data_IF_210744021637
#
_entry.id   IF_210744021637
#
_cell.length_a   1.000
_cell.length_b   1.000
_cell.length_c   1.000
_cell.angle_alpha   90.00
_cell.angle_beta   90.00
_cell.angle_gamma   90.00
#
_symmetry.space_group_name_H-M   'P 1'
#
loop_
_entity.id
_entity.type
_entity.pdbx_description
1 polymer ?
#
# COMPACT_ATOMS: atom_id res chain seq x y z
N UNK A 1 -30.35 -39.97 -9.28
CA UNK A 1 -29.43 -39.41 -10.29
C UNK A 1 -28.79 -38.46 -8.96
N UNK A 2 -27.44 -38.69 -9.17
CA UNK A 2 -26.59 -37.71 -7.96
C UNK A 2 -26.62 -36.00 -8.77
N UNK A 3 -26.86 -35.21 -8.39
CA UNK A 3 -26.62 -33.82 -8.68
C UNK A 3 -25.01 -33.82 -8.77
N UNK A 4 -24.02 -33.68 -9.36
CA UNK A 4 -22.97 -34.00 -9.61
C UNK A 4 -22.76 -32.66 -10.66
N UNK A 5 -23.13 -32.84 -11.70
CA UNK A 5 -23.04 -31.92 -12.89
C UNK A 5 -23.39 -30.50 -11.95
N UNK A 6 -24.71 -30.08 -11.53
CA UNK A 6 -24.91 -28.72 -11.00
C UNK A 6 -23.69 -28.22 -9.96
N UNK A 7 -23.34 -29.05 -9.22
CA UNK A 7 -22.18 -28.88 -8.07
C UNK A 7 -21.20 -28.71 -8.84
N UNK A 8 -20.53 -29.17 -9.95
CA UNK A 8 -19.51 -28.91 -10.02
C UNK A 8 -19.32 -28.04 -10.83
N UNK A 9 -20.57 -27.06 -11.39
CA UNK A 9 -20.18 -25.50 -11.85
C UNK A 9 -20.84 -25.04 -10.82
N UNK A 10 -21.34 -25.04 -9.61
CA UNK A 10 -20.75 -24.13 -8.75
C UNK A 10 -19.19 -24.31 -8.31
N UNK A 11 -18.80 -25.23 -7.67
CA UNK A 11 -17.09 -25.10 -7.57
C UNK A 11 -16.48 -24.31 -8.48
N UNK A 12 -16.62 -24.40 -9.84
CA UNK A 12 -15.78 -23.85 -10.89
C UNK A 12 -16.51 -22.34 -10.66
N UNK A 13 -17.53 -21.79 -10.36
CA UNK A 13 -17.92 -20.56 -10.36
C UNK A 13 -17.24 -19.49 -9.70
N UNK A 14 -17.17 -20.48 -8.07
CA UNK A 14 -16.92 -20.04 -6.93
C UNK A 14 -15.07 -19.62 -6.87
N UNK A 15 -14.81 -20.59 -7.81
CA UNK A 15 -12.59 -20.34 -7.82
C UNK A 15 -12.86 -19.46 -8.39
N UNK A 16 -13.32 -19.45 -9.50
CA UNK A 16 -12.96 -18.03 -10.61
C UNK A 16 -13.58 -16.67 -9.72
N UNK A 17 -14.53 -16.55 -9.21
CA UNK A 17 -14.71 -15.55 -8.22
C UNK A 17 -13.89 -15.24 -7.03
N UNK A 18 -13.09 -16.24 -6.54
CA UNK A 18 -12.02 -16.37 -5.67
C UNK A 18 -11.16 -15.53 -6.12
N UNK A 19 -10.78 -15.93 -7.20
CA UNK A 19 -9.28 -15.84 -7.65
C UNK A 19 -9.04 -14.22 -8.31
N UNK A 20 -10.34 -13.86 -8.86
CA UNK A 20 -10.86 -12.49 -9.04
C UNK A 20 -11.06 -11.71 -8.05
N UNK A 21 -11.46 -11.74 -7.21
CA UNK A 21 -12.00 -11.11 -5.78
C UNK A 21 -10.43 -10.79 -5.42
N UNK A 22 -9.71 -11.95 -5.15
CA UNK A 22 -8.17 -11.58 -4.33
C UNK A 22 -7.37 -10.13 -5.34
N UNK A 23 -7.17 -11.33 -6.45
CA UNK A 23 -6.62 -10.21 -7.28
C UNK A 23 -6.65 -8.43 -6.86
N UNK A 24 -7.73 -8.50 -7.44
CA UNK A 24 -8.32 -7.05 -7.54
C UNK A 24 -8.53 -6.41 -5.93
N UNK A 25 -8.66 -7.24 -4.53
CA UNK A 25 -8.39 -6.69 -3.53
C UNK A 25 -6.88 -6.21 -3.08
N UNK A 26 -5.53 -6.82 -3.73
CA UNK A 26 -4.43 -6.48 -3.25
C UNK A 26 -4.34 -5.31 -4.08
N UNK A 27 -4.70 -4.99 -5.47
CA UNK A 27 -4.52 -3.69 -6.14
C UNK A 27 -5.21 -3.13 -5.32
N UNK A 28 -6.39 -3.09 -5.00
CA UNK A 28 -7.35 -1.47 -4.17
C UNK A 28 -6.82 -1.04 -3.30
N UNK A 29 -6.03 -2.30 -2.53
CA UNK A 29 -5.00 -1.45 -1.08
C UNK A 29 -3.97 -0.82 -1.13
N UNK A 30 -3.24 -1.50 -2.27
CA UNK A 30 -1.68 -0.59 -2.93
C UNK A 30 -2.40 0.82 -3.34
N UNK A 31 -3.45 0.95 -3.84
CA UNK A 31 -3.44 1.96 -4.18
C UNK A 31 -4.10 3.00 -3.70
N UNK A 32 -5.29 2.63 -2.83
CA UNK A 32 -5.41 3.21 -1.24
C UNK A 32 -4.29 3.65 -0.31
N UNK A 33 -3.43 2.97 0.07
CA UNK A 33 -1.94 3.17 0.77
C UNK A 33 -1.17 4.09 -0.19
N UNK A 34 -1.01 4.20 -0.89
CA UNK A 34 0.08 5.15 -2.20
C UNK A 34 -1.43 6.21 -1.86
N UNK A 35 -2.48 6.63 -2.01
CA UNK A 35 -3.09 8.34 -1.71
C UNK A 35 -3.11 8.28 -0.50
N UNK A 36 -3.20 7.60 0.56
CA UNK A 36 -3.37 7.81 2.16
C UNK A 36 -1.76 8.49 2.32
N UNK A 37 -0.49 7.72 2.31
CA UNK A 37 0.76 8.54 1.83
C UNK A 37 0.82 9.71 1.56
N UNK A 38 0.37 9.81 0.13
CA UNK A 38 0.35 11.36 -0.52
C UNK A 38 0.01 12.82 0.67
N UNK A 39 -1.26 12.21 1.04
CA UNK A 39 -2.03 12.74 1.97
C UNK A 39 -1.31 12.84 3.14
N UNK A 40 -1.07 12.53 3.49
CA UNK A 40 -0.42 11.72 5.00
C UNK A 40 0.88 13.27 4.72
N UNK A 41 2.05 12.86 3.81
CA UNK A 41 3.01 13.55 3.79
C UNK A 41 3.03 15.20 3.36
N UNK A 42 1.93 15.35 2.77
CA UNK A 42 1.29 16.74 2.56
C UNK A 42 0.85 17.38 3.37
N UNK A 43 0.28 16.85 4.31
CA UNK A 43 -0.50 17.16 5.56
C UNK A 43 1.21 17.50 6.51
N UNK A 44 1.86 16.67 6.46
CA UNK A 44 3.13 16.90 7.72
C UNK A 44 4.04 17.62 6.93
N UNK A 45 3.98 18.08 5.43
CA UNK A 45 4.46 19.15 5.28
C UNK A 45 4.25 20.41 5.32
N UNK A 46 2.65 20.63 5.45
CA UNK A 46 1.79 21.48 6.11
C UNK A 46 1.89 22.20 7.12
N UNK A 47 2.07 21.14 8.07
CA UNK A 47 2.03 21.41 9.50
C UNK A 47 3.02 21.71 10.13
N UNK A 48 4.00 21.07 9.73
CA UNK A 48 5.32 21.02 10.37
C UNK A 48 6.58 21.82 9.42
N UNK A 49 6.89 22.88 10.21
CA UNK A 49 8.09 23.47 9.56
C UNK A 49 9.69 22.87 9.51
N UNK A 50 10.33 23.04 8.28
CA UNK A 50 11.07 22.09 7.71
C UNK A 50 12.15 21.62 8.68
N UNK A 51 12.12 20.80 9.41
CA UNK A 51 12.89 19.95 10.57
C UNK A 51 12.93 18.75 10.98
N UNK A 52 13.40 18.33 11.99
CA UNK A 52 12.86 16.98 12.94
C UNK A 52 11.70 16.46 12.77
N UNK A 53 10.55 17.34 13.29
CA UNK A 53 9.19 17.26 13.70
C UNK A 53 8.53 17.33 11.72
N UNK A 54 8.77 17.19 10.81
CA UNK A 54 8.32 17.41 10.04
C UNK A 54 9.06 15.50 9.43
N UNK A 55 10.46 15.60 9.63
CA UNK A 55 10.68 14.44 9.29
C UNK A 55 10.37 13.22 10.19
N UNK A 56 9.98 13.43 10.82
CA UNK A 56 9.72 12.24 12.37
C UNK A 56 7.92 11.94 11.78
N UNK A 57 7.13 13.22 11.39
CA UNK A 57 5.70 13.01 10.80
C UNK A 57 5.51 12.02 9.48
N UNK A 58 6.87 12.37 8.18
CA UNK A 58 6.53 11.81 6.99
C UNK A 58 7.04 10.67 7.49
N UNK A 59 8.00 10.01 8.28
CA UNK A 59 8.67 8.27 8.71
C UNK A 59 7.50 8.18 9.03
N UNK A 60 7.29 8.45 10.12
CA UNK A 60 5.18 7.38 10.73
C UNK A 60 4.56 7.25 9.84
N UNK A 61 4.58 8.59 9.01
CA UNK A 61 3.17 8.25 7.70
C UNK A 61 3.67 7.05 6.69
N UNK A 62 5.42 7.17 6.32
CA UNK A 62 5.88 6.10 5.83
C UNK A 62 5.33 4.99 6.06
N UNK A 63 5.81 4.51 7.62
CA UNK A 63 5.82 2.83 8.36
C UNK A 63 4.24 3.18 8.02
N UNK A 64 2.94 3.81 8.07
CA UNK A 64 1.69 2.79 8.08
C UNK A 64 1.55 2.85 6.78
N UNK A 65 1.88 3.67 5.74
CA UNK A 65 1.19 3.87 4.10
C UNK A 65 2.10 3.23 3.07
N UNK A 66 3.60 3.51 3.67
CA UNK A 66 4.60 3.03 2.30
C UNK A 66 4.53 1.76 2.33
N UNK A 67 4.98 1.59 1.00
CA UNK A 67 5.92 0.00 0.69
C UNK A 67 7.63 0.42 1.57
N UNK A 68 8.06 -1.12 1.50
CA UNK A 68 9.56 -1.62 1.89
C UNK A 68 10.16 -0.80 1.00
N UNK A 69 9.88 -1.02 -0.10
CA UNK A 69 10.88 0.15 -0.86
C UNK A 69 10.60 1.50 -1.17
N UNK A 70 9.58 1.98 -0.65
CA UNK A 70 9.61 3.65 -0.31
C UNK A 70 10.56 3.99 1.29
N UNK A 71 10.25 3.27 2.43
CA UNK A 71 10.72 3.25 3.51
C UNK A 71 12.44 2.90 3.01
N UNK A 72 13.02 2.32 2.24
CA UNK A 72 14.44 2.10 2.18
C UNK A 72 14.91 3.28 1.80
N UNK A 73 13.93 3.86 0.52
CA UNK A 73 14.56 5.06 -0.53
C UNK A 73 14.70 6.25 0.78
N UNK A 74 13.72 6.62 1.91
CA UNK A 74 13.54 7.17 2.67
C UNK A 74 14.76 7.72 3.80
N UNK A 75 14.91 6.05 4.56
CA UNK A 75 16.16 6.01 4.88
C UNK A 75 17.61 6.14 4.49
N UNK A 76 17.85 5.87 3.21
CA UNK A 76 19.14 6.34 2.24
C UNK A 76 18.59 7.15 2.08
N UNK A 77 17.76 8.12 2.51
CA UNK A 77 17.73 9.70 1.61
C UNK A 77 18.90 10.59 2.30
N UNK A 78 19.41 10.28 3.47
CA UNK A 78 20.81 11.15 3.98
C UNK A 78 22.03 10.92 3.17
N UNK A 79 22.29 9.54 2.99
CA UNK A 79 23.12 9.24 2.38
C UNK A 79 23.59 9.66 1.34
N UNK A 80 22.66 9.87 0.29
CA UNK A 80 22.35 10.45 -0.77
C UNK A 80 22.65 12.16 -0.90
N UNK A 81 21.85 12.70 -0.20
CA UNK A 81 22.19 14.13 0.34
C UNK A 81 23.74 14.58 0.94
N UNK A 82 24.31 13.33 1.11
CA UNK A 82 25.97 13.61 1.95
C UNK A 82 26.86 13.43 0.43
N UNK A 83 26.84 12.78 -0.59
CA UNK A 83 27.08 12.38 -1.57
C UNK A 83 26.77 12.96 -2.84
N UNK A 84 26.61 14.38 -3.25
CA UNK A 84 26.19 14.80 -4.61
C UNK A 84 26.79 14.36 -5.93
#
# INVERSE_FOLDING_TARGET
MRPIIPLSIVIVVAVIIGIMGSSNYDVYVAERDQRNLQLAVDDCKKLFQQGMEQEECITKSLDVFGTDYQKEQWDQRDLYSANP
#
